data_IF_939088673448
#
_entry.id   IF_939088673448
#
_cell.length_a   1.000
_cell.length_b   1.000
_cell.length_c   1.000
_cell.angle_alpha   90.00
_cell.angle_beta   90.00
_cell.angle_gamma   90.00
#
_symmetry.space_group_name_H-M   'P 1'
#
loop_
_entity.id
_entity.type
_entity.pdbx_description
1 polymer ?
#
# COMPACT_ATOMS: atom_id res chain seq x y z
N UNK A 1 35.31 10.39 -101.37
CA UNK A 1 34.66 10.11 -100.04
C UNK A 1 34.43 8.69 -99.50
N UNK A 2 34.92 7.91 -98.51
CA UNK A 2 34.63 6.47 -98.05
C UNK A 2 33.93 6.42 -97.30
N UNK A 3 32.80 6.02 -97.96
CA UNK A 3 31.88 5.24 -97.07
C UNK A 3 32.37 3.84 -96.52
N UNK A 4 32.68 3.87 -95.16
CA UNK A 4 32.70 2.44 -94.27
C UNK A 4 31.44 1.94 -93.96
N UNK A 5 30.75 0.73 -94.97
CA UNK A 5 29.88 -0.10 -94.85
C UNK A 5 30.17 -1.60 -93.42
N UNK A 6 30.27 -0.69 -92.40
CA UNK A 6 30.80 -1.64 -91.30
C UNK A 6 29.48 -1.14 -89.99
N UNK A 7 28.50 -2.09 -90.40
CA UNK A 7 27.51 -1.68 -89.04
C UNK A 7 27.54 -3.09 -88.45
N UNK A 8 28.65 -3.34 -87.11
CA UNK A 8 28.36 -4.67 -86.10
C UNK A 8 26.78 -4.57 -85.41
N UNK A 9 26.16 -5.89 -85.29
CA UNK A 9 25.06 -5.95 -84.82
C UNK A 9 25.40 -7.22 -83.79
N UNK A 10 26.22 -6.28 -82.19
CA UNK A 10 26.57 -6.85 -81.28
C UNK A 10 25.62 -6.73 -80.52
N UNK A 11 24.57 -7.96 -80.39
CA UNK A 11 24.15 -8.37 -79.67
C UNK A 11 23.60 -9.97 -79.77
N UNK A 12 24.94 -10.41 -79.22
CA UNK A 12 25.10 -12.02 -78.97
C UNK A 12 23.86 -12.18 -77.68
N UNK A 13 22.58 -13.01 -78.07
CA UNK A 13 21.64 -13.28 -77.03
C UNK A 13 22.59 -13.98 -76.21
N UNK A 14 22.24 -13.51 -74.36
CA UNK A 14 22.94 -13.83 -73.40
C UNK A 14 22.93 -15.46 -73.69
N UNK A 15 24.35 -16.40 -72.75
CA UNK A 15 24.22 -17.74 -73.55
C UNK A 15 23.58 -18.52 -72.42
N UNK A 16 22.75 -17.53 -71.02
CA UNK A 16 21.82 -18.21 -70.38
C UNK A 16 20.61 -17.86 -70.01
N UNK A 17 19.81 -18.23 -70.79
CA UNK A 17 18.22 -17.41 -70.99
C UNK A 17 17.25 -17.97 -69.53
N UNK A 18 18.00 -18.62 -68.83
CA UNK A 18 17.09 -19.20 -67.92
C UNK A 18 17.94 -18.14 -66.18
N UNK A 19 19.19 -17.64 -66.35
CA UNK A 19 19.62 -16.61 -65.55
C UNK A 19 18.68 -15.72 -65.09
N UNK A 20 18.46 -15.15 -65.83
CA UNK A 20 17.56 -13.88 -65.64
C UNK A 20 15.96 -13.72 -65.13
N UNK A 21 15.15 -14.86 -65.20
CA UNK A 21 14.38 -15.17 -64.41
C UNK A 21 14.72 -16.37 -63.34
N UNK A 22 15.86 -16.89 -63.24
CA UNK A 22 16.39 -17.65 -62.16
C UNK A 22 16.68 -16.59 -60.86
N UNK A 23 17.65 -15.11 -61.15
CA UNK A 23 18.00 -14.18 -60.55
C UNK A 23 16.76 -13.15 -60.17
N UNK A 24 15.80 -13.11 -60.70
CA UNK A 24 14.62 -12.33 -60.43
C UNK A 24 13.61 -13.25 -59.64
N UNK A 25 13.43 -14.56 -59.57
CA UNK A 25 12.49 -15.46 -58.66
C UNK A 25 13.67 -15.32 -57.01
N UNK A 26 14.66 -15.80 -57.27
CA UNK A 26 15.48 -15.85 -56.21
C UNK A 26 16.03 -14.46 -55.39
N UNK A 27 15.66 -13.84 -56.12
CA UNK A 27 15.65 -11.95 -55.63
C UNK A 27 14.16 -11.67 -55.17
N UNK A 28 12.96 -12.15 -55.30
CA UNK A 28 11.94 -12.15 -54.93
C UNK A 28 12.11 -12.84 -53.57
N UNK A 29 12.63 -14.08 -53.78
CA UNK A 29 12.88 -14.75 -52.18
C UNK A 29 13.56 -14.32 -51.43
N UNK A 30 14.70 -13.64 -51.88
CA UNK A 30 15.81 -12.97 -50.62
C UNK A 30 14.87 -11.61 -50.15
N UNK A 31 14.18 -11.05 -50.63
CA UNK A 31 13.29 -9.67 -50.61
C UNK A 31 12.48 -10.14 -49.51
N UNK A 32 11.48 -11.24 -49.48
CA UNK A 32 10.79 -11.64 -48.58
C UNK A 32 11.20 -12.06 -47.25
N UNK A 33 12.70 -12.54 -47.36
CA UNK A 33 13.61 -13.54 -46.61
C UNK A 33 14.06 -12.18 -45.70
N UNK A 34 14.98 -11.32 -46.24
CA UNK A 34 15.03 -9.95 -45.06
C UNK A 34 13.88 -9.34 -44.72
N UNK A 35 12.89 -9.22 -45.79
CA UNK A 35 11.57 -8.08 -44.73
C UNK A 35 10.99 -9.02 -43.81
N UNK A 36 11.31 -10.20 -43.93
CA UNK A 36 10.78 -10.90 -42.48
C UNK A 36 11.43 -10.95 -41.52
N UNK A 37 13.02 -11.13 -41.83
CA UNK A 37 13.74 -10.42 -40.34
C UNK A 37 13.99 -9.44 -40.19
N UNK A 38 14.51 -8.46 -41.00
CA UNK A 38 13.82 -6.80 -40.86
C UNK A 38 12.49 -6.21 -39.98
N UNK A 39 11.21 -6.98 -39.99
CA UNK A 39 10.28 -6.85 -39.50
C UNK A 39 10.44 -7.13 -37.62
N UNK A 40 11.29 -8.90 -37.80
CA UNK A 40 11.48 -9.44 -36.50
C UNK A 40 12.31 -8.53 -35.73
N UNK A 41 13.26 -7.88 -36.21
CA UNK A 41 14.73 -7.38 -35.50
C UNK A 41 13.60 -5.90 -35.21
N UNK A 42 12.66 -5.12 -36.27
CA UNK A 42 12.49 -3.91 -35.52
C UNK A 42 11.27 -3.73 -34.95
N UNK A 43 10.13 -4.70 -34.66
CA UNK A 43 8.76 -4.82 -33.98
C UNK A 43 8.77 -5.14 -32.82
N UNK A 44 9.94 -5.03 -31.71
CA UNK A 44 9.22 -5.48 -30.84
C UNK A 44 9.61 -4.41 -29.31
N UNK A 45 7.93 -4.35 -29.65
CA UNK A 45 8.19 -3.31 -28.40
C UNK A 45 7.40 -4.02 -26.91
N UNK A 46 8.64 -3.73 -26.26
CA UNK A 46 8.45 -4.15 -24.74
C UNK A 46 6.87 -3.32 -24.13
N UNK A 47 5.61 -4.34 -23.48
CA UNK A 47 5.07 -4.01 -22.94
C UNK A 47 4.72 -4.08 -21.56
N UNK A 48 4.71 -3.08 -20.60
CA UNK A 48 4.66 -3.27 -19.27
C UNK A 48 3.44 -3.56 -18.99
N UNK A 49 3.55 -5.17 -18.17
CA UNK A 49 2.50 -5.69 -17.62
C UNK A 49 2.85 -5.67 -16.33
N UNK A 50 1.84 -5.73 -15.32
CA UNK A 50 1.45 -5.42 -14.21
C UNK A 50 1.13 -6.81 -13.92
N UNK A 51 1.45 -7.13 -12.42
CA UNK A 51 1.30 -8.60 -12.18
C UNK A 51 1.43 -8.56 -10.72
N UNK A 52 0.50 -9.18 -9.64
CA UNK A 52 0.91 -9.40 -8.36
C UNK A 52 1.96 -10.41 -8.03
N UNK A 53 1.81 -11.55 -9.02
CA UNK A 53 2.79 -12.72 -8.50
C UNK A 53 4.07 -12.45 -9.99
N UNK A 54 4.98 -11.85 -9.14
CA UNK A 54 6.69 -11.25 -9.57
C UNK A 54 7.40 -12.57 -10.06
N UNK A 55 7.13 -13.93 -8.95
CA UNK A 55 7.90 -15.19 -9.27
C UNK A 55 6.96 -15.90 -10.59
N UNK A 56 5.96 -16.21 -10.41
CA UNK A 56 4.92 -16.94 -11.58
C UNK A 56 4.74 -15.94 -12.87
N UNK A 57 4.89 -14.83 -12.69
CA UNK A 57 5.28 -14.21 -14.04
C UNK A 57 6.65 -14.32 -14.90
N UNK A 58 7.55 -14.34 -14.10
CA UNK A 58 9.27 -14.31 -14.46
C UNK A 58 9.01 -16.12 -14.89
N UNK A 59 8.62 -17.11 -13.92
CA UNK A 59 8.59 -18.66 -14.62
C UNK A 59 8.01 -18.62 -15.82
N UNK A 60 6.58 -18.36 -15.97
CA UNK A 60 5.55 -18.28 -17.12
C UNK A 60 6.28 -17.61 -18.85
N UNK A 61 6.36 -16.68 -18.54
CA UNK A 61 7.23 -15.50 -19.30
C UNK A 61 8.03 -16.16 -20.71
N UNK A 62 8.81 -17.86 -21.05
CA UNK A 62 9.29 -18.18 -21.23
C UNK A 62 8.09 -18.81 -22.68
N UNK A 63 8.02 -17.44 -23.53
CA UNK A 63 7.16 -17.27 -25.24
C UNK A 63 8.01 -18.15 -26.07
N UNK A 64 7.19 -18.72 -26.84
CA UNK A 64 7.46 -19.82 -27.84
C UNK A 64 8.81 -19.10 -28.81
N UNK A 65 9.21 -18.46 -29.05
CA UNK A 65 10.36 -17.46 -30.02
C UNK A 65 11.32 -17.49 -28.73
N UNK A 66 11.47 -17.87 -27.30
CA UNK A 66 12.38 -17.73 -26.74
C UNK A 66 12.70 -19.35 -26.57
N UNK A 67 12.08 -20.40 -26.90
CA UNK A 67 12.74 -21.53 -27.35
C UNK A 67 13.56 -22.04 -27.92
N UNK A 68 14.49 -23.39 -27.69
CA UNK A 68 15.05 -23.53 -29.26
C UNK A 68 14.37 -24.32 -30.61
N UNK A 69 14.66 -23.98 -31.70
CA UNK A 69 16.14 -23.27 -32.13
C UNK A 69 15.78 -22.08 -32.51
N UNK A 70 15.08 -21.06 -31.89
CA UNK A 70 14.74 -19.67 -32.45
C UNK A 70 14.91 -18.53 -31.15
N UNK A 71 16.06 -19.35 -30.36
CA UNK A 71 16.70 -18.87 -28.83
C UNK A 71 18.14 -17.84 -29.25
N UNK A 72 18.39 -17.40 -30.73
CA UNK A 72 19.44 -16.71 -31.14
C UNK A 72 19.45 -15.38 -30.26
N UNK A 73 19.14 -14.41 -29.89
CA UNK A 73 19.13 -13.20 -28.37
C UNK A 73 18.34 -14.05 -26.98
N UNK A 74 19.40 -14.16 -25.72
CA UNK A 74 18.50 -14.13 -24.60
C UNK A 74 18.49 -13.05 -23.62
N UNK A 75 18.70 -11.66 -24.50
CA UNK A 75 18.50 -10.57 -23.62
C UNK A 75 16.87 -10.00 -23.67
N UNK A 76 16.04 -10.78 -23.96
CA UNK A 76 15.00 -10.66 -23.50
C UNK A 76 14.40 -11.39 -22.20
N UNK A 77 15.38 -11.07 -21.11
CA UNK A 77 14.99 -11.54 -20.17
C UNK A 77 13.81 -10.31 -19.93
N UNK A 78 12.10 -11.40 -18.86
CA UNK A 78 11.81 -10.65 -18.40
C UNK A 78 12.31 -10.00 -16.91
N UNK A 79 12.53 -8.66 -16.75
CA UNK A 79 12.74 -8.78 -15.46
C UNK A 79 11.26 -7.56 -14.99
N UNK A 80 10.75 -8.24 -13.87
CA UNK A 80 9.98 -6.97 -12.76
C UNK A 80 10.45 -6.16 -12.15
N UNK A 81 9.95 -4.75 -12.78
CA UNK A 81 10.65 -3.70 -11.79
C UNK A 81 9.61 -3.72 -10.67
N UNK A 82 10.70 -3.62 -9.55
CA UNK A 82 9.75 -3.74 -7.97
C UNK A 82 8.94 -1.98 -8.01
N UNK A 83 7.66 -1.99 -7.07
CA UNK A 83 7.31 -0.75 -6.60
C UNK A 83 8.14 -0.30 -6.05
N UNK A 84 8.36 1.05 -6.00
CA UNK A 84 9.22 2.00 -4.83
C UNK A 84 7.87 2.38 -4.25
N UNK A 85 8.16 2.04 -2.65
CA UNK A 85 6.97 2.02 -1.87
C UNK A 85 8.14 3.26 -1.00
N UNK A 86 7.77 4.48 -0.24
CA UNK A 86 8.50 5.76 0.17
C UNK A 86 7.90 6.24 1.01
N UNK A 87 8.50 7.07 2.04
CA UNK A 87 7.61 7.93 3.15
C UNK A 87 6.60 8.43 2.51
N UNK A 88 5.64 8.77 3.11
CA UNK A 88 4.29 9.18 2.64
C UNK A 88 3.44 9.07 1.71
N UNK A 89 3.51 7.37 1.55
CA UNK A 89 2.70 6.68 0.36
C UNK A 89 1.63 6.59 1.08
N UNK A 90 0.71 6.23 0.35
CA UNK A 90 -0.46 5.87 0.74
C UNK A 90 -0.87 4.09 0.87
N UNK A 91 -1.04 3.56 1.22
CA UNK A 91 -1.29 2.09 1.07
C UNK A 91 -2.48 1.85 1.50
N UNK A 92 -2.95 0.59 1.06
CA UNK A 92 -3.91 -0.23 1.73
C UNK A 92 -3.57 -1.65 1.68
N UNK A 93 -4.51 -2.32 2.52
CA UNK A 93 -3.97 -4.18 2.65
C UNK A 93 -5.38 -4.80 2.21
N UNK A 94 -4.97 -5.73 1.89
CA UNK A 94 -6.04 -6.51 1.29
C UNK A 94 -7.13 -6.94 2.14
N UNK A 95 -7.19 -6.71 3.30
CA UNK A 95 -8.50 -6.63 3.93
C UNK A 95 -9.30 -5.21 3.85
N UNK A 96 -8.91 -4.22 3.15
CA UNK A 96 -9.77 -3.22 3.08
C UNK A 96 -9.97 -2.08 4.19
N UNK A 97 -9.57 -2.25 5.03
CA UNK A 97 -9.91 -2.03 6.40
C UNK A 97 -9.82 -0.38 6.24
N UNK A 98 -8.03 -0.04 6.47
CA UNK A 98 -8.36 1.71 7.06
C UNK A 98 -7.03 2.66 5.77
N UNK A 99 -7.13 3.30 5.42
CA UNK A 99 -6.19 3.67 4.67
C UNK A 99 -4.65 4.35 5.50
N UNK A 100 -3.78 3.55 4.75
CA UNK A 100 -2.61 3.68 6.10
C UNK A 100 -1.90 4.68 5.32
N UNK A 101 -0.69 5.73 5.75
CA UNK A 101 -0.17 6.40 5.20
C UNK A 101 1.59 5.76 5.73
N UNK A 102 2.66 5.44 4.97
CA UNK A 102 4.13 5.01 5.66
C UNK A 102 4.79 6.45 5.97
N UNK A 103 4.82 5.81 7.34
CA UNK A 103 5.55 7.07 8.51
C UNK A 103 7.15 6.86 8.49
N UNK A 104 7.60 5.53 8.47
CA UNK A 104 8.73 5.62 8.53
C UNK A 104 9.36 4.03 7.97
N UNK A 105 10.55 4.29 7.08
CA UNK A 105 11.43 2.50 6.75
C UNK A 105 12.27 2.45 7.67
N UNK A 106 12.75 1.39 8.61
CA UNK A 106 13.93 1.00 9.31
C UNK A 106 14.31 -0.20 9.15
N UNK A 107 15.43 -0.29 9.22
CA UNK A 107 16.01 -1.68 8.68
C UNK A 107 15.78 -2.64 10.63
N UNK A 108 15.25 -3.64 10.26
CA UNK A 108 15.11 -4.16 11.81
C UNK A 108 15.89 -5.39 12.30
N UNK A 109 17.20 -4.71 11.78
CA UNK A 109 18.34 -5.30 12.35
C UNK A 109 18.97 -4.89 13.84
N UNK A 110 18.72 -6.27 14.59
CA UNK A 110 18.68 -5.75 15.98
C UNK A 110 20.28 -5.72 16.60
N UNK A 111 21.38 -5.81 15.87
CA UNK A 111 22.25 -5.59 16.49
C UNK A 111 23.55 -4.16 16.27
N UNK A 112 22.81 -3.15 15.64
CA UNK A 112 23.40 -1.83 15.39
C UNK A 112 22.70 -1.15 16.29
N UNK A 113 23.24 -0.41 17.38
CA UNK A 113 22.61 0.88 18.11
C UNK A 113 22.19 2.10 17.05
N UNK A 114 22.15 2.21 15.62
CA UNK A 114 22.28 2.55 14.58
C UNK A 114 21.38 1.99 13.47
N UNK A 115 19.81 2.21 13.93
CA UNK A 115 18.65 1.84 12.87
C UNK A 115 19.02 2.38 11.76
N UNK A 116 19.15 1.89 10.43
CA UNK A 116 19.20 2.67 9.48
C UNK A 116 18.30 3.09 9.02
N UNK A 117 17.91 4.04 8.45
CA UNK A 117 16.02 4.57 7.82
C UNK A 117 16.37 4.91 6.53
N UNK A 118 15.25 4.37 5.36
CA UNK A 118 15.28 4.42 4.37
C UNK A 118 14.37 5.57 3.75
N UNK A 119 14.29 6.48 2.77
CA UNK A 119 13.37 7.10 2.17
C UNK A 119 12.36 6.12 1.38
N UNK A 120 13.11 5.54 1.07
CA UNK A 120 12.07 4.52 0.26
C UNK A 120 12.97 2.86 -0.18
N UNK A 121 11.79 1.99 -0.57
CA UNK A 121 12.53 0.57 -0.25
C UNK A 121 11.65 0.00 -1.60
N UNK A 122 12.87 -1.10 -2.27
CA UNK A 122 11.82 -1.77 -3.50
C UNK A 122 10.94 -2.42 -3.05
N UNK A 123 9.66 -2.54 -3.19
CA UNK A 123 8.66 -3.42 -2.44
C UNK A 123 8.13 -4.47 -3.58
N UNK A 124 7.78 -6.00 -3.31
CA UNK A 124 7.44 -7.34 -4.19
C UNK A 124 6.74 -8.08 -4.05
N UNK A 125 5.94 -6.73 -3.39
CA UNK A 125 4.09 -7.58 -3.31
C UNK A 125 4.64 -8.18 -1.99
N UNK A 126 5.36 -8.52 -0.89
CA UNK A 126 5.67 -9.56 0.18
C UNK A 126 4.63 -9.36 0.96
N UNK A 127 4.06 -10.25 1.44
CA UNK A 127 3.32 -10.20 3.10
C UNK A 127 3.89 -9.25 3.77
N UNK A 128 3.21 -8.69 4.69
CA UNK A 128 3.21 -8.07 6.16
C UNK A 128 3.63 -8.67 7.09
N UNK A 129 4.49 -8.96 7.55
CA UNK A 129 4.66 -9.80 8.64
C UNK A 129 4.81 -9.57 10.41
N UNK A 130 4.74 -10.04 11.52
CA UNK A 130 4.14 -9.36 13.22
C UNK A 130 4.01 -7.83 12.87
N UNK A 131 3.00 -7.63 12.29
CA UNK A 131 2.11 -6.53 12.31
C UNK A 131 1.80 -6.49 14.02
N UNK A 132 1.77 -5.41 14.33
CA UNK A 132 1.56 -4.85 15.76
C UNK A 132 1.41 -3.55 15.98
N UNK A 133 0.00 -3.29 16.89
CA UNK A 133 -0.21 -1.55 16.81
C UNK A 133 1.06 -1.01 18.06
N UNK A 134 1.29 0.05 17.79
CA UNK A 134 2.26 0.70 18.72
C UNK A 134 1.39 1.33 19.84
N UNK A 135 1.36 2.43 19.05
CA UNK A 135 -0.12 3.33 19.95
C UNK A 135 -0.75 3.98 18.96
N UNK A 136 -2.03 4.14 19.88
CA UNK A 136 -3.41 5.21 19.32
C UNK A 136 -3.67 6.05 20.26
N UNK A 137 -3.63 6.97 19.92
CA UNK A 137 -4.39 8.73 20.63
C UNK A 137 -5.62 9.06 19.70
N UNK A 138 -6.51 8.82 20.60
CA UNK A 138 -7.86 9.65 20.37
C UNK A 138 -8.00 11.02 21.72
N UNK A 139 -8.04 12.00 20.50
CA UNK A 139 -8.40 13.26 21.37
C UNK A 139 -9.75 13.43 20.88
N UNK A 140 -10.21 14.26 21.92
CA UNK A 140 -12.05 14.28 21.97
C UNK A 140 -11.87 16.20 22.26
N UNK A 141 -13.14 16.62 21.61
CA UNK A 141 -13.14 18.06 21.69
C UNK A 141 -14.44 17.85 22.57
N UNK A 142 -15.06 18.84 23.79
CA UNK A 142 -16.39 18.92 23.75
C UNK A 142 -16.89 20.36 23.24
N UNK A 143 -18.46 19.78 22.82
CA UNK A 143 -19.24 20.32 22.08
C UNK A 143 -19.73 21.79 22.88
N UNK A 144 -19.88 21.49 23.84
CA UNK A 144 -20.53 22.19 24.73
C UNK A 144 -20.06 22.98 25.70
N UNK A 145 -20.19 24.11 26.19
CA UNK A 145 -19.19 24.99 27.90
C UNK A 145 -20.44 24.99 28.41
N UNK A 146 -20.98 23.65 29.33
CA UNK A 146 -21.72 23.26 29.85
C UNK A 146 -20.61 22.58 31.71
N UNK A 147 -20.77 22.62 32.35
CA UNK A 147 -20.20 22.47 33.64
C UNK A 147 -21.26 21.12 34.38
N UNK A 148 -22.02 21.24 33.94
CA UNK A 148 -23.28 20.11 34.38
C UNK A 148 -23.33 18.74 33.78
N UNK A 149 -23.60 17.64 34.72
CA UNK A 149 -23.51 16.49 33.75
C UNK A 149 -24.99 16.68 33.13
N UNK A 150 -24.35 15.38 31.62
CA UNK A 150 -25.79 15.71 30.69
C UNK A 150 -26.10 14.24 30.18
N UNK A 151 -27.18 14.09 29.83
CA UNK A 151 -27.49 12.99 29.13
C UNK A 151 -27.47 12.94 27.59
N UNK A 152 -27.06 13.95 26.99
CA UNK A 152 -26.45 14.24 25.75
C UNK A 152 -24.87 14.01 25.49
N UNK A 153 -24.92 13.14 24.21
CA UNK A 153 -23.29 13.31 23.65
C UNK A 153 -22.84 14.53 23.66
N UNK A 154 -21.88 15.60 25.10
CA UNK A 154 -21.58 16.47 24.49
C UNK A 154 -19.79 16.26 23.94
N UNK A 155 -19.56 15.21 23.69
CA UNK A 155 -18.14 14.58 22.77
C UNK A 155 -18.41 14.03 21.59
N UNK A 156 -18.55 15.17 20.50
CA UNK A 156 -18.15 14.96 19.61
C UNK A 156 -17.31 15.11 17.91
N UNK A 157 -16.27 16.10 18.57
CA UNK A 157 -15.00 16.22 17.48
C UNK A 157 -14.16 15.13 17.86
N UNK A 158 -13.68 14.19 16.83
CA UNK A 158 -12.69 13.37 17.30
C UNK A 158 -11.37 13.74 16.74
N UNK A 159 -10.15 13.89 17.13
CA UNK A 159 -8.76 13.47 15.67
C UNK A 159 -8.09 12.35 16.78
N UNK A 160 -7.97 11.04 15.60
CA UNK A 160 -7.53 9.98 16.11
C UNK A 160 -5.94 10.05 14.94
N UNK A 161 -5.04 9.45 15.65
CA UNK A 161 -4.12 9.23 15.23
C UNK A 161 -3.58 7.38 16.07
N UNK A 162 -3.38 6.51 14.68
CA UNK A 162 -2.74 5.23 15.05
C UNK A 162 -1.75 4.99 14.31
N UNK A 163 -0.91 4.37 14.95
CA UNK A 163 0.76 4.10 14.50
C UNK A 163 0.74 2.04 14.72
N UNK A 164 0.82 1.75 13.90
CA UNK A 164 1.33 0.22 13.64
C UNK A 164 3.20 -0.48 12.92
N UNK A 165 3.31 -0.63 13.64
CA UNK A 165 4.46 -1.63 12.85
C UNK A 165 4.40 -2.68 12.36
N UNK A 166 5.04 -3.07 11.34
CA UNK A 166 5.29 -4.39 10.38
C UNK A 166 6.30 -4.12 10.25
N UNK A 167 6.59 -5.85 9.97
CA UNK A 167 8.19 -6.06 8.98
C UNK A 167 7.65 -6.67 7.78
N UNK A 168 8.70 -5.90 7.02
CA UNK A 168 9.03 -7.01 5.47
C UNK A 168 9.74 -7.00 5.23
N UNK A 169 10.08 -8.54 4.45
CA UNK A 169 11.21 -8.99 3.70
C UNK A 169 12.08 -8.40 2.59
N UNK A 170 12.68 -7.49 1.60
CA UNK A 170 12.84 -6.56 0.63
C UNK A 170 14.29 -7.58 0.36
N UNK A 171 14.96 -6.97 -1.08
CA UNK A 171 15.89 -6.77 -1.53
C UNK A 171 17.20 -6.24 -0.17
N UNK A 172 16.97 -5.46 0.13
CA UNK A 172 17.77 -4.68 0.89
C UNK A 172 17.40 -5.58 2.64
N UNK A 173 17.33 -6.46 2.64
CA UNK A 173 17.01 -7.45 4.06
C UNK A 173 15.04 -7.17 4.69
N UNK A 174 15.24 -7.20 6.36
CA UNK A 174 14.22 -7.32 7.08
C UNK A 174 14.12 -5.94 7.01
N UNK A 175 13.18 -5.13 6.71
CA UNK A 175 12.84 -3.84 7.11
C UNK A 175 11.37 -3.90 7.76
N UNK A 176 11.61 -2.83 8.66
CA UNK A 176 10.86 -2.90 9.54
C UNK A 176 9.82 -0.85 9.06
N UNK A 177 8.75 -1.57 8.68
CA UNK A 177 7.47 -0.30 8.23
C UNK A 177 6.79 -0.02 9.10
N UNK A 178 6.85 1.29 9.61
CA UNK A 178 5.76 2.32 10.11
C UNK A 178 4.75 2.76 9.52
N UNK A 179 3.99 1.87 10.21
CA UNK A 179 2.65 2.84 8.76
C UNK A 179 1.30 3.49 10.00
N UNK A 180 1.11 4.73 9.66
CA UNK A 180 -0.06 5.65 10.64
C UNK A 180 -1.12 5.85 9.86
N UNK A 181 -2.53 6.06 10.53
CA UNK A 181 -3.58 6.10 10.22
C UNK A 181 -3.58 7.56 10.86
N UNK A 182 -4.35 8.59 10.31
CA UNK A 182 -4.70 9.74 10.66
C UNK A 182 -6.54 10.35 10.27
N UNK A 183 -7.50 10.23 11.52
CA UNK A 183 -8.76 10.11 11.07
C UNK A 183 -9.08 11.81 11.85
N UNK A 184 -10.05 12.31 11.30
CA UNK A 184 -10.49 13.79 11.74
C UNK A 184 -11.68 13.72 11.83
N UNK A 185 -12.35 13.60 12.39
CA UNK A 185 -13.99 13.69 11.89
C UNK A 185 -15.10 13.73 13.39
N UNK A 186 -16.11 13.92 12.79
CA UNK A 186 -17.34 13.57 13.84
C UNK A 186 -17.53 12.16 14.08
N UNK A 187 -18.37 12.20 15.62
CA UNK A 187 -18.69 10.76 15.88
C UNK A 187 -20.48 10.79 14.95
N UNK A 188 -20.15 10.53 13.51
CA UNK A 188 -21.72 10.62 12.87
C UNK A 188 -21.57 9.24 12.30
N UNK A 189 -22.82 8.53 11.76
CA UNK A 189 -22.71 7.45 11.38
C UNK A 189 -21.98 7.26 10.08
N UNK A 190 -21.04 8.12 9.64
CA UNK A 190 -20.49 8.22 8.38
C UNK A 190 -19.09 7.08 8.12
N UNK A 191 -19.03 5.95 8.20
CA UNK A 191 -18.19 5.02 8.62
C UNK A 191 -16.85 5.43 7.20
N UNK A 192 -16.71 6.62 6.96
CA UNK A 192 -15.71 7.28 5.99
C UNK A 192 -14.54 6.61 6.31
N UNK A 193 -13.86 6.35 7.84
CA UNK A 193 -12.82 6.36 7.65
C UNK A 193 -12.35 4.68 7.39
N UNK A 194 -13.33 3.44 6.63
CA UNK A 194 -12.72 2.56 5.96
C UNK A 194 -13.10 2.37 5.15
N UNK A 195 -12.26 1.65 4.25
CA UNK A 195 -12.54 1.38 2.86
C UNK A 195 -13.54 0.89 2.03
N UNK A 196 -13.93 -0.12 2.66
CA UNK A 196 -14.95 -1.15 1.81
C UNK A 196 -15.72 -1.34 3.23
N UNK A 197 -16.91 -1.19 2.99
CA UNK A 197 -18.17 -1.42 4.21
C UNK A 197 -18.88 -2.30 3.67
N UNK A 198 -18.76 -3.10 3.16
CA UNK A 198 -20.06 -4.47 2.65
C UNK A 198 -19.92 -5.88 3.34
N UNK A 199 -21.11 -5.44 3.94
CA UNK A 199 -21.36 -6.76 4.79
C UNK A 199 -21.16 -8.43 3.89
N UNK A 200 -21.25 -8.34 2.90
CA UNK A 200 -21.08 -9.70 2.19
C UNK A 200 -19.77 -10.09 2.06
N UNK A 201 -18.88 -9.04 1.24
CA UNK A 201 -17.65 -9.68 0.93
C UNK A 201 -16.37 -9.40 2.27
N UNK A 202 -16.67 -8.82 2.97
CA UNK A 202 -15.61 -8.12 3.86
C UNK A 202 -16.65 -8.16 5.59
N UNK A 203 -17.41 -8.97 5.90
CA UNK A 203 -18.55 -8.99 6.99
C UNK A 203 -17.23 -8.84 8.03
N UNK A 204 -16.20 -9.31 8.67
CA UNK A 204 -15.44 -8.84 9.95
C UNK A 204 -14.82 -7.77 9.95
N UNK A 205 -14.43 -6.63 8.89
CA UNK A 205 -14.01 -5.00 8.86
C UNK A 205 -15.58 -4.35 9.05
N UNK A 206 -17.53 -4.87 8.16
CA UNK A 206 -18.22 -4.54 8.60
C UNK A 206 -18.92 -4.64 9.71
N UNK A 207 -18.61 -5.83 10.69
CA UNK A 207 -18.83 -5.94 12.06
C UNK A 207 -18.33 -5.47 13.01
N UNK A 208 -16.55 -5.21 12.90
CA UNK A 208 -16.29 -5.18 14.07
C UNK A 208 -16.25 -3.35 13.80
N UNK A 209 -16.31 -2.79 12.39
CA UNK A 209 -16.69 -1.13 12.60
C UNK A 209 -17.73 -1.12 13.56
N UNK A 210 -18.64 -1.51 13.14
CA UNK A 210 -20.24 -1.10 14.01
C UNK A 210 -19.96 -1.60 15.68
N UNK A 211 -19.27 -2.60 15.80
CA UNK A 211 -19.18 -2.90 17.62
C UNK A 211 -18.16 -1.74 18.05
N UNK A 212 -17.32 -1.44 17.24
CA UNK A 212 -16.33 -0.50 17.74
C UNK A 212 -16.91 0.91 17.75
N UNK A 213 -17.83 1.13 16.55
CA UNK A 213 -18.56 2.40 17.26
C UNK A 213 -19.47 2.69 18.18
N UNK A 214 -20.06 1.21 18.40
CA UNK A 214 -20.94 1.44 19.45
C UNK A 214 -20.19 1.66 21.19
N UNK A 215 -19.27 1.06 21.01
CA UNK A 215 -18.39 0.72 21.92
C UNK A 215 -17.79 2.51 22.52
N UNK A 216 -17.46 2.95 21.31
CA UNK A 216 -17.04 4.54 20.85
C UNK A 216 -18.01 5.37 21.71
N UNK A 217 -19.07 5.23 21.27
CA UNK A 217 -20.47 5.75 21.87
C UNK A 217 -20.81 5.75 23.39
N UNK A 218 -20.66 4.54 24.22
CA UNK A 218 -20.50 4.71 24.93
C UNK A 218 -19.78 4.72 25.98
N UNK A 219 -18.62 4.80 25.67
CA UNK A 219 -17.34 5.71 25.95
C UNK A 219 -17.62 7.36 25.86
N UNK A 220 -17.78 7.94 24.79
CA UNK A 220 -18.22 9.24 24.80
C UNK A 220 -20.11 9.58 25.94
N UNK A 221 -20.24 8.54 26.07
CA UNK A 221 -21.57 8.70 27.11
C UNK A 221 -21.09 8.64 28.50
N UNK A 222 -20.31 7.78 28.99
CA UNK A 222 -19.71 7.95 30.12
C UNK A 222 -18.79 8.81 30.20
N UNK A 223 -18.20 9.80 29.64
CA UNK A 223 -17.54 10.73 29.53
C UNK A 223 -18.60 12.19 29.61
N UNK A 224 -19.62 11.93 29.44
CA UNK A 224 -20.57 13.21 29.56
C UNK A 224 -21.39 13.36 30.89
N UNK A 225 -21.17 12.24 31.70
CA UNK A 225 -21.67 12.22 32.78
C UNK A 225 -20.31 12.26 34.03
N UNK A 226 -19.05 12.57 33.34
CA UNK A 226 -18.34 12.35 34.96
C UNK A 226 -17.70 13.50 34.92
N UNK A 227 -18.86 14.61 34.86
CA UNK A 227 -18.55 15.66 35.58
C UNK A 227 -18.65 16.61 37.01
N UNK A 228 -17.35 16.74 37.22
CA UNK A 228 -17.57 16.76 38.74
C UNK A 228 -16.09 17.96 39.34
N UNK A 229 -16.02 18.91 38.30
CA UNK A 229 -15.17 20.17 38.59
C UNK A 229 -14.98 21.35 39.82
N UNK A 230 -16.55 21.16 40.20
CA UNK A 230 -16.49 22.51 41.12
C UNK A 230 -16.50 23.86 40.09
N UNK A 231 -17.61 25.14 40.82
CA UNK A 231 -17.18 26.46 40.25
C UNK A 231 -16.84 26.56 38.77
N UNK A 232 -18.33 26.77 37.94
CA UNK A 232 -18.87 26.59 36.78
C UNK A 232 -17.76 26.18 35.96
N UNK A 233 -16.47 25.46 35.95
CA UNK A 233 -15.44 24.73 35.11
C UNK A 233 -15.92 23.55 34.78
N UNK A 234 -15.22 22.84 33.59
CA UNK A 234 -16.19 22.22 32.17
C UNK A 234 -14.98 21.44 31.70
N UNK A 235 -15.13 20.40 31.83
CA UNK A 235 -13.84 19.74 30.89
C UNK A 235 -14.13 19.54 29.41
N UNK A 236 -13.12 20.60 28.87
CA UNK A 236 -12.87 21.09 27.23
C UNK A 236 -12.19 20.15 26.42
N UNK A 237 -11.38 19.49 26.77
CA UNK A 237 -10.11 18.70 25.98
C UNK A 237 -10.38 17.44 26.71
N UNK A 238 -10.45 16.28 25.98
CA UNK A 238 -9.90 14.49 26.80
C UNK A 238 -8.80 14.15 25.40
N UNK A 239 -8.55 13.60 26.12
CA UNK A 239 -7.85 12.54 25.17
C UNK A 239 -7.19 11.26 25.61
N UNK A 240 -7.44 9.97 25.19
CA UNK A 240 -7.33 8.63 25.37
C UNK A 240 -5.75 8.04 24.31
N UNK A 241 -4.60 7.28 25.36
CA UNK A 241 -3.68 7.13 24.53
C UNK A 241 -3.82 5.40 25.12
N UNK A 242 -3.89 4.68 24.14
CA UNK A 242 -3.49 3.74 24.04
C UNK A 242 -1.64 3.10 23.82
N UNK A 243 -1.53 2.53 24.62
CA UNK A 243 0.51 2.11 24.33
C UNK A 243 0.87 0.61 24.33
N UNK A 244 0.97 -0.14 23.20
CA UNK A 244 1.29 -1.69 23.27
C UNK A 244 2.19 -1.96 24.18
N UNK A 245 2.01 -3.00 24.70
CA UNK A 245 2.79 -3.39 25.71
C UNK A 245 3.58 -4.50 24.70
N UNK A 246 4.86 -4.90 24.12
CA UNK A 246 5.67 -5.53 22.99
C UNK A 246 5.71 -6.95 23.80
N UNK A 247 5.70 -6.60 25.55
CA UNK A 247 6.13 -8.21 25.97
C UNK A 247 4.63 -8.87 25.96
N UNK A 248 3.62 -8.77 25.73
CA UNK A 248 2.28 -8.83 25.90
C UNK A 248 1.55 -9.11 23.93
N UNK A 249 1.70 -10.34 23.98
CA UNK A 249 0.71 -10.91 22.46
C UNK A 249 -0.34 -11.21 22.59
N UNK A 250 -0.66 -11.73 23.50
CA UNK A 250 -2.12 -12.28 23.51
C UNK A 250 -3.47 -10.72 23.53
N UNK A 251 -4.18 -10.64 22.95
CA UNK A 251 -5.27 -9.55 22.51
C UNK A 251 -5.98 -10.09 23.95
N UNK A 252 -6.30 -11.15 24.55
CA UNK A 252 -7.06 -11.27 25.47
C UNK A 252 -6.74 -10.98 26.84
N UNK A 253 -5.65 -10.44 26.86
CA UNK A 253 -4.60 -10.28 28.34
C UNK A 253 -4.73 -8.49 28.04
N UNK A 254 -5.61 -8.28 29.07
CA UNK A 254 -6.39 -6.59 29.53
C UNK A 254 -5.16 -5.99 29.65
N UNK A 255 -3.67 -6.37 29.70
CA UNK A 255 -2.29 -5.38 29.71
C UNK A 255 -1.23 -5.52 28.46
N UNK A 256 -2.41 -5.76 27.62
CA UNK A 256 -1.99 -5.49 26.26
C UNK A 256 -1.40 -3.98 25.95
N UNK A 257 -2.68 -3.27 26.20
CA UNK A 257 -2.74 -2.08 26.51
C UNK A 257 -2.31 -1.29 27.53
N UNK A 258 -1.18 -0.53 27.82
CA UNK A 258 -1.36 0.30 28.86
C UNK A 258 -2.05 1.78 28.43
N UNK A 259 -3.01 1.83 29.18
CA UNK A 259 -3.86 2.85 29.04
C UNK A 259 -3.72 4.37 29.44
N UNK A 260 -3.57 5.10 28.84
CA UNK A 260 -3.53 6.60 29.63
C UNK A 260 -4.57 7.87 28.98
N UNK A 261 -5.32 8.46 30.24
CA UNK A 261 -6.19 9.37 30.16
C UNK A 261 -5.55 10.95 30.54
N UNK A 262 -6.11 11.63 29.72
CA UNK A 262 -6.20 13.12 30.63
C UNK A 262 -7.44 13.99 29.65
N UNK A 263 -7.52 15.03 30.47
CA UNK A 263 -8.41 16.11 31.08
C UNK A 263 -8.02 17.16 30.65
N UNK A 264 -8.49 18.29 29.70
CA UNK A 264 -8.00 19.77 29.98
C UNK A 264 -9.66 20.30 30.45
N UNK A 265 -9.04 20.95 31.89
CA UNK A 265 -10.90 21.76 31.72
C UNK A 265 -10.65 23.01 31.19
N UNK A 266 -11.54 23.69 31.36
CA UNK A 266 -11.73 25.54 30.86
C UNK A 266 -11.14 26.87 31.76
N UNK A 267 -10.39 26.32 33.20
CA UNK A 267 -9.95 27.15 33.70
C UNK A 267 -8.21 26.79 33.33
N UNK A 268 -7.99 25.68 32.82
CA UNK A 268 -7.14 25.10 31.91
C UNK A 268 -6.03 24.35 33.44
N UNK A 269 -6.61 23.84 34.27
CA UNK A 269 -6.29 22.81 34.91
C UNK A 269 -5.98 21.56 34.15
N UNK A 270 -5.11 20.44 34.17
CA UNK A 270 -4.88 18.98 33.32
C UNK A 270 -5.08 17.99 34.50
N UNK A 271 -6.17 17.60 34.03
CA UNK A 271 -6.15 16.35 35.04
C UNK A 271 -5.43 15.11 34.04
N UNK A 272 -4.76 14.22 34.63
CA UNK A 272 -4.05 12.84 34.40
C UNK A 272 -4.54 11.75 34.93
N UNK A 273 -5.31 10.68 34.14
CA UNK A 273 -5.55 9.39 34.75
C UNK A 273 -5.11 8.70 34.26
N UNK A 274 -4.16 7.70 35.41
CA UNK A 274 -3.61 6.47 35.09
C UNK A 274 -4.33 5.15 34.57
N UNK A 275 -5.48 5.24 35.11
CA UNK A 275 -6.91 4.24 35.15
C UNK A 275 -8.07 5.28 34.77
N UNK A 276 -8.00 4.58 32.94
CA UNK A 276 -9.16 5.42 32.67
C UNK A 276 -10.82 4.71 33.18
N UNK A 277 -11.28 4.75 34.24
CA UNK A 277 -12.78 4.34 34.70
C UNK A 277 -13.27 4.03 33.16
N UNK A 278 -13.03 2.93 32.36
CA UNK A 278 -13.29 2.24 32.21
C UNK A 278 -14.74 1.36 32.81
N UNK A 279 -15.97 1.56 32.60
CA UNK A 279 -16.66 1.05 33.62
C UNK A 279 -16.87 0.30 34.29
N UNK A 280 -16.46 -0.43 34.97
CA UNK A 280 -16.53 -1.28 36.54
C UNK A 280 -17.69 -2.19 36.27
N UNK A 281 -19.19 -1.62 35.64
CA UNK A 281 -20.29 -1.49 35.61
C UNK A 281 -20.62 -2.71 34.28
N UNK A 282 -19.76 -2.75 33.66
CA UNK A 282 -19.77 -4.11 32.32
C UNK A 282 -19.59 -4.95 32.91
N UNK A 283 -19.57 -5.82 33.80
CA UNK A 283 -19.96 -7.00 34.39
C UNK A 283 -21.02 -7.44 33.39
N UNK A 284 -20.52 -8.21 32.17
CA UNK A 284 -21.27 -9.04 31.69
C UNK A 284 -21.55 -10.05 32.22
N UNK A 285 -22.95 -10.41 32.90
CA UNK A 285 -23.67 -11.86 32.92
C UNK A 285 -23.98 -12.35 31.92
#
# INVERSE_FOLDING_TARGET
>A
MHSSWFSYPITRPFPFRWFTPVAIVGGLILMVLFTIINLASSAFYLKPIFTDDPNGTTTQSVRWFMKAPLNWDNNMKVQCQPKILSVGDRVFSTNLGFQYSVKALTSSDDDSDFRETYPSIAYLNNTLEDCYLTRVDINLRKSDARASNSWWLSWITTFTDATASCNVMTSEGLVNITLGVEYTGQSDHIYDYVIEDDYKTHASTWWGTRLLNVYFTGILSTMSQTQDLGDDSYWMTGGITFTTNPNIKDIRDPKLFNLAGWFLSSDGFIQNEREFLLPTSLSYG
#
